data_IF_400153156202
#
_entry.id   IF_400153156202
#
_cell.length_a   1.000
_cell.length_b   1.000
_cell.length_c   1.000
_cell.angle_alpha   90.00
_cell.angle_beta   90.00
_cell.angle_gamma   90.00
#
_symmetry.space_group_name_H-M   'P 1'
#
loop_
_entity.id
_entity.type
_entity.pdbx_description
1 polymer ?
#
# COMPACT_ATOMS: atom_id res chain seq x y z
N UNK A 1 8.21 -8.18 -5.47
CA UNK A 1 8.50 -8.91 -7.13
C UNK A 1 6.83 -9.47 -7.04
N UNK A 2 6.55 -10.75 -6.77
CA UNK A 2 5.58 -11.79 -6.30
C UNK A 2 4.10 -11.03 -6.21
N UNK A 3 3.87 -10.26 -5.57
CA UNK A 3 2.63 -9.56 -5.20
C UNK A 3 2.46 -8.42 -6.51
N UNK A 4 3.52 -7.72 -6.68
CA UNK A 4 3.19 -6.76 -8.16
C UNK A 4 3.01 -7.16 -9.10
N UNK A 5 3.26 -8.57 -9.69
CA UNK A 5 3.13 -9.74 -10.48
C UNK A 5 1.93 -10.07 -10.30
N UNK A 6 0.98 -9.86 -9.08
CA UNK A 6 0.11 -10.70 -9.12
C UNK A 6 -0.83 -9.10 -9.39
N UNK A 7 -0.73 -7.95 -9.15
CA UNK A 7 -1.41 -7.25 -9.02
C UNK A 7 -1.42 -6.47 -10.43
N UNK A 8 -0.51 -6.86 -11.08
CA UNK A 8 -0.44 -6.20 -12.99
C UNK A 8 -0.77 -7.39 -13.70
N UNK A 9 -1.05 -8.87 -13.52
CA UNK A 9 -1.60 -9.55 -14.12
C UNK A 9 -3.45 -9.19 -13.81
N UNK A 10 -3.71 -9.06 -13.34
CA UNK A 10 -5.09 -8.93 -13.04
C UNK A 10 -5.66 -7.35 -12.52
N UNK A 11 -5.37 -5.95 -12.70
CA UNK A 11 -5.39 -5.04 -12.47
C UNK A 11 -4.64 -4.19 -12.94
N UNK A 12 -5.65 -2.77 -14.17
CA UNK A 12 -4.67 -1.89 -14.34
C UNK A 12 -4.24 -0.75 -13.02
N UNK A 13 -2.75 -0.94 -12.65
CA UNK A 13 -2.90 0.10 -11.37
C UNK A 13 -2.48 1.27 -11.58
N UNK A 14 -3.25 1.71 -10.52
CA UNK A 14 -2.97 3.52 -10.49
C UNK A 14 -2.31 3.06 -8.81
N UNK A 15 -0.79 4.18 -9.52
CA UNK A 15 0.23 3.92 -8.40
C UNK A 15 0.84 5.17 -8.53
N UNK A 16 -0.07 5.73 -7.13
CA UNK A 16 0.08 7.67 -6.45
C UNK A 16 1.61 7.48 -5.78
N UNK A 17 2.38 8.39 -6.28
CA UNK A 17 3.36 8.61 -5.26
C UNK A 17 3.52 9.36 -4.42
N UNK A 18 3.73 9.64 -3.16
CA UNK A 18 3.26 10.87 -2.32
C UNK A 18 4.16 12.08 -2.98
N UNK A 19 3.19 12.79 -3.14
CA UNK A 19 3.60 14.27 -3.80
C UNK A 19 2.01 14.33 -4.85
N UNK A 20 1.35 13.89 -4.94
CA UNK A 20 0.44 14.43 -5.87
C UNK A 20 -1.09 14.28 -4.75
N UNK A 21 -0.99 15.48 -4.26
CA UNK A 21 -2.73 15.83 -3.35
C UNK A 21 -3.33 15.50 -4.55
N UNK A 22 -4.82 15.35 -4.59
CA UNK A 22 -5.79 15.27 -5.43
C UNK A 22 -6.15 17.06 -5.37
N UNK A 23 -5.57 17.48 -6.42
CA UNK A 23 -6.42 18.91 -6.61
C UNK A 23 -7.49 18.73 -7.50
N UNK A 24 -8.94 18.75 -6.60
CA UNK A 24 -10.28 19.32 -7.16
C UNK A 24 -10.35 20.52 -7.84
N UNK A 25 -9.71 20.04 -8.82
CA UNK A 25 -9.56 20.80 -10.30
C UNK A 25 -10.70 22.19 -10.70
N UNK A 26 -10.48 23.34 -10.78
CA UNK A 26 -11.59 24.57 -10.79
C UNK A 26 -11.36 24.83 -12.28
N UNK A 27 -12.66 25.02 -12.58
CA UNK A 27 -13.14 24.56 -14.09
C UNK A 27 -12.12 25.86 -15.49
N UNK A 28 -11.95 25.44 -16.43
CA UNK A 28 -11.57 25.12 -17.81
C UNK A 28 -11.68 26.92 -18.02
N UNK A 29 -10.38 27.48 -18.04
CA UNK A 29 -10.23 28.68 -18.90
C UNK A 29 -8.66 28.68 -20.08
N UNK A 30 -8.97 28.54 -21.15
CA UNK A 30 -7.72 28.37 -22.01
C UNK A 30 -6.44 29.74 -21.97
N UNK A 31 -6.10 28.78 -21.93
CA UNK A 31 -4.69 30.34 -22.15
C UNK A 31 -3.51 29.54 -23.06
N UNK A 32 -3.00 29.35 -23.67
CA UNK A 32 -2.09 29.24 -24.47
C UNK A 32 -0.24 29.24 -24.05
N UNK A 33 0.04 28.81 -23.52
CA UNK A 33 1.56 28.49 -22.42
C UNK A 33 2.04 27.59 -22.91
N UNK A 34 3.14 28.23 -23.16
CA UNK A 34 4.92 27.50 -24.13
C UNK A 34 5.26 26.33 -22.97
N UNK A 35 5.23 24.97 -23.70
CA UNK A 35 6.25 23.76 -23.33
C UNK A 35 7.53 24.32 -22.85
N UNK A 36 7.82 23.99 -21.31
CA UNK A 36 8.90 24.10 -20.69
C UNK A 36 9.18 23.41 -19.67
N UNK A 37 9.87 22.50 -20.63
CA UNK A 37 10.18 21.12 -19.99
C UNK A 37 10.81 20.94 -19.20
N UNK A 38 10.40 20.09 -17.84
CA UNK A 38 10.92 19.84 -16.72
C UNK A 38 11.81 18.13 -17.30
N UNK A 39 13.25 18.29 -17.08
CA UNK A 39 14.33 17.20 -16.94
C UNK A 39 14.00 16.15 -15.37
N UNK A 40 13.33 15.12 -15.29
CA UNK A 40 13.30 14.32 -14.28
C UNK A 40 12.79 13.64 -13.95
N UNK A 41 13.00 12.48 -15.27
CA UNK A 41 12.92 11.08 -15.46
C UNK A 41 12.70 9.96 -14.46
N UNK A 42 11.56 9.77 -14.01
CA UNK A 42 11.19 8.74 -13.16
C UNK A 42 10.08 8.32 -12.63
N UNK A 43 8.68 9.09 -13.69
CA UNK A 43 7.61 8.16 -13.87
C UNK A 43 7.09 8.21 -15.54
N UNK A 44 7.68 6.69 -15.78
CA UNK A 44 7.02 6.54 -16.92
C UNK A 44 5.93 5.90 -16.97
N UNK A 45 4.95 6.75 -17.02
CA UNK A 45 3.75 6.77 -17.94
C UNK A 45 4.16 5.67 -19.17
N UNK A 46 3.62 4.32 -19.27
CA UNK A 46 3.68 3.21 -19.87
C UNK A 46 2.76 3.74 -21.07
N UNK A 47 1.91 4.20 -20.12
CA UNK A 47 0.10 4.69 -20.47
C UNK A 47 0.00 5.70 -21.91
N UNK A 48 1.25 6.25 -21.13
CA UNK A 48 1.17 8.11 -21.97
C UNK A 48 1.29 7.86 -23.44
N UNK A 49 1.24 6.81 -24.31
CA UNK A 49 2.07 6.37 -25.51
C UNK A 49 0.38 5.21 -26.00
N UNK A 50 -0.65 4.71 -25.17
CA UNK A 50 -1.73 3.68 -25.40
C UNK A 50 -2.78 4.62 -25.83
N UNK A 51 -3.03 4.39 -27.44
CA UNK A 51 -4.55 4.86 -27.96
C UNK A 51 -5.53 4.36 -26.73
N UNK A 52 -6.65 5.19 -26.79
CA UNK A 52 -7.97 4.93 -25.97
C UNK A 52 -8.34 3.29 -26.21
N UNK A 53 -8.46 2.85 -27.40
CA UNK A 53 -8.60 1.25 -28.43
C UNK A 53 -7.84 0.33 -27.55
N UNK A 54 -6.42 0.70 -27.41
CA UNK A 54 -5.67 0.10 -26.47
C UNK A 54 -5.76 -0.25 -25.37
N UNK A 55 -6.03 0.57 -24.37
CA UNK A 55 -6.38 0.61 -22.86
C UNK A 55 -7.72 -0.17 -22.88
N UNK A 56 -8.90 0.33 -23.91
CA UNK A 56 -9.79 -0.63 -23.59
C UNK A 56 -9.67 -2.13 -23.71
N UNK A 57 -8.91 -2.22 -25.01
CA UNK A 57 -8.55 -3.58 -24.89
C UNK A 57 -7.81 -4.48 -24.07
N UNK A 58 -6.97 -3.95 -23.37
CA UNK A 58 -5.97 -4.01 -21.84
C UNK A 58 -7.18 -4.37 -20.97
N UNK A 59 -7.99 -3.62 -20.83
CA UNK A 59 -8.66 -3.21 -19.56
C UNK A 59 -9.56 -4.71 -19.47
N UNK A 60 -10.23 -4.85 -21.21
CA UNK A 60 -10.98 -6.30 -21.61
C UNK A 60 -10.19 -7.61 -20.98
N UNK A 61 -9.39 -7.60 -21.33
CA UNK A 61 -8.15 -8.60 -21.40
C UNK A 61 -7.89 -8.78 -19.45
N UNK A 62 -7.73 -8.15 -18.87
CA UNK A 62 -7.48 -8.28 -17.92
C UNK A 62 -8.72 -8.64 -16.89
N UNK A 63 -9.74 -7.96 -17.18
CA UNK A 63 -10.75 -8.54 -17.25
C UNK A 63 -11.36 -9.55 -16.80
N UNK A 64 -11.34 -10.24 -18.30
CA UNK A 64 -11.53 -11.76 -18.75
C UNK A 64 -10.77 -12.71 -17.76
N UNK A 65 -9.54 -12.23 -17.91
CA UNK A 65 -8.49 -13.29 -17.16
C UNK A 65 -8.78 -13.24 -15.47
N UNK A 66 -8.99 -12.15 -14.91
CA UNK A 66 -9.41 -12.17 -13.51
C UNK A 66 -10.77 -12.83 -13.55
N UNK A 67 -11.85 -13.11 -14.03
CA UNK A 67 -13.11 -13.64 -14.31
C UNK A 67 -12.93 -15.07 -14.29
N UNK A 68 -11.68 -15.49 -15.19
CA UNK A 68 -11.65 -16.37 -15.55
C UNK A 68 -10.36 -18.07 -14.84
N UNK A 69 -9.90 -16.53 -13.52
CA UNK A 69 -9.33 -17.43 -12.32
C UNK A 69 -10.33 -17.24 -10.84
N UNK A 70 -10.79 -16.01 -10.96
CA UNK A 70 -11.72 -15.67 -9.70
C UNK A 70 -13.13 -15.46 -9.68
N UNK A 71 -13.15 -15.53 -10.61
CA UNK A 71 -14.95 -15.32 -10.99
C UNK A 71 -15.01 -13.54 -10.96
N UNK A 72 -16.37 -13.46 -11.13
CA UNK A 72 -16.71 -12.07 -11.35
C UNK A 72 -16.52 -11.31 -9.93
N UNK A 73 -15.11 -10.53 -10.06
CA UNK A 73 -14.89 -9.49 -8.92
C UNK A 73 -14.94 -8.14 -9.18
N UNK A 74 -16.29 -7.62 -8.43
CA UNK A 74 -16.04 -6.11 -9.02
C UNK A 74 -15.76 -5.14 -7.70
N UNK A 75 -15.52 -5.27 -6.87
CA UNK A 75 -14.33 -4.81 -5.90
C UNK A 75 -13.90 -5.32 -4.82
N UNK A 76 -12.67 -4.70 -4.38
CA UNK A 76 -12.29 -5.50 -3.69
C UNK A 76 -11.61 -4.00 -2.13
N UNK A 77 -11.43 -4.41 -1.32
CA UNK A 77 -10.48 -3.23 -0.92
C UNK A 77 -10.18 -3.94 0.85
N UNK A 78 -9.03 -3.89 1.54
CA UNK A 78 -8.17 -3.78 2.54
C UNK A 78 -7.48 -3.18 2.97
N UNK A 79 -6.50 -3.73 4.28
CA UNK A 79 -5.33 -3.62 4.48
C UNK A 79 -4.47 -4.89 4.00
N UNK A 80 -2.86 -4.49 4.04
CA UNK A 80 -1.71 -5.10 4.03
C UNK A 80 -0.84 -5.11 4.49
N UNK A 81 0.04 -5.92 4.68
CA UNK A 81 1.39 -5.55 5.30
C UNK A 81 2.50 -5.80 3.94
N UNK A 82 3.27 -5.06 3.51
CA UNK A 82 4.18 -5.01 2.55
C UNK A 82 5.42 -5.13 2.94
N UNK A 83 5.93 -6.74 2.87
CA UNK A 83 7.44 -7.30 3.04
C UNK A 83 8.56 -6.03 2.95
N UNK A 84 9.25 -5.67 4.01
CA UNK A 84 10.24 -4.16 3.68
C UNK A 84 9.52 -2.96 4.23
N UNK A 85 8.26 -3.20 4.14
CA UNK A 85 7.68 -1.40 4.72
C UNK A 85 6.88 -1.57 5.87
N UNK A 86 7.80 -2.65 6.82
CA UNK A 86 6.99 -2.97 8.17
C UNK A 86 6.33 -1.80 9.00
N UNK A 87 6.38 -0.71 8.81
CA UNK A 87 6.35 0.66 10.00
C UNK A 87 5.30 0.83 9.00
N UNK A 88 4.63 0.83 7.48
CA UNK A 88 3.10 1.56 7.13
C UNK A 88 2.47 0.06 6.61
N UNK A 89 1.25 0.58 7.20
CA UNK A 89 -0.07 0.09 6.67
C UNK A 89 -0.42 0.44 5.20
N UNK A 90 -0.63 -0.69 4.34
CA UNK A 90 -0.88 -0.72 3.00
C UNK A 90 -2.22 -0.30 3.05
N UNK A 91 -2.68 0.02 1.88
CA UNK A 91 -4.14 0.21 1.80
C UNK A 91 -4.24 -0.76 0.08
N UNK A 92 -5.14 -1.26 -0.05
CA UNK A 92 -5.79 -1.96 -1.22
C UNK A 92 -6.94 -1.57 -1.59
N UNK A 93 -7.22 -0.97 -2.66
CA UNK A 93 -8.27 -0.58 -3.35
C UNK A 93 -8.70 -0.98 -4.63
N UNK A 94 -9.73 -1.65 -4.77
CA UNK A 94 -9.97 -2.38 -6.74
C UNK A 94 -11.70 -1.94 -6.68
N UNK A 95 -11.52 -1.40 -8.09
CA UNK A 95 -13.26 -1.35 -8.95
C UNK A 95 -13.08 -1.64 -10.18
N UNK A 96 -13.76 -3.16 -10.25
CA UNK A 96 -13.71 -3.37 -12.03
C UNK A 96 -12.05 -3.77 -11.92
N UNK A 97 -11.74 -3.15 -12.93
CA UNK A 97 -9.98 -3.44 -13.25
C UNK A 97 -9.43 -2.74 -13.12
N UNK A 98 -9.55 -1.41 -12.39
CA UNK A 98 -8.61 -0.46 -11.78
C UNK A 98 -8.30 -0.95 -9.77
N UNK A 99 -7.22 -1.26 -9.87
CA UNK A 99 -6.36 -1.42 -9.15
C UNK A 99 -5.48 -0.01 -8.31
N UNK A 100 -5.17 0.10 -7.19
CA UNK A 100 -4.66 1.01 -6.17
C UNK A 100 -4.37 0.52 -5.33
N UNK A 101 -3.26 0.63 -4.79
CA UNK A 101 -2.21 0.60 -3.44
C UNK A 101 -1.37 1.50 -2.74
N UNK A 102 -1.84 2.02 -1.76
CA UNK A 102 -1.31 3.35 -1.06
C UNK A 102 -1.11 2.85 0.48
N UNK A 103 -0.51 4.16 0.87
CA UNK A 103 -0.19 4.03 2.11
C UNK A 103 -1.35 4.88 2.88
N UNK A 104 -1.81 3.85 3.97
CA UNK A 104 -2.78 4.56 5.25
C UNK A 104 -1.78 4.92 6.23
N UNK A 105 -0.85 4.84 6.36
CA UNK A 105 -0.17 6.05 7.97
C UNK A 105 0.39 4.25 8.51
N UNK A 106 0.65 4.90 9.72
CA UNK A 106 1.99 3.75 10.08
C UNK A 106 0.97 3.12 10.95
N UNK A 107 1.81 1.59 11.37
CA UNK A 107 1.33 0.70 12.34
C UNK A 107 0.59 1.22 13.57
N UNK A 108 -0.17 1.26 14.67
CA UNK A 108 0.20 1.36 15.62
C UNK A 108 0.88 1.21 16.47
N UNK A 109 1.35 0.27 16.74
CA UNK A 109 2.24 0.06 16.58
C UNK A 109 3.89 0.55 16.92
N UNK A 110 3.89 1.61 15.69
CA UNK A 110 4.96 2.97 15.76
C UNK A 110 4.57 3.88 15.95
N UNK A 111 3.04 3.85 16.40
CA UNK A 111 2.84 5.49 16.98
C UNK A 111 3.25 5.62 18.32
N UNK A 112 3.88 6.56 18.84
CA UNK A 112 4.17 7.29 20.73
C UNK A 112 2.72 6.93 21.27
N UNK A 113 2.93 5.98 22.12
CA UNK A 113 2.17 5.57 23.37
C UNK A 113 1.35 6.89 23.69
N UNK A 114 1.93 7.87 23.85
CA UNK A 114 1.09 9.31 24.23
C UNK A 114 0.25 9.62 23.38
N UNK A 115 0.51 9.09 21.91
CA UNK A 115 -0.96 9.76 20.83
C UNK A 115 -1.54 8.70 20.71
N UNK A 116 -1.65 7.26 21.63
CA UNK A 116 -2.64 6.36 21.54
C UNK A 116 -4.15 6.48 22.19
N UNK A 117 -5.14 5.72 21.85
CA UNK A 117 -6.37 6.23 22.70
C UNK A 117 -6.22 6.14 24.23
N UNK A 118 -6.80 6.42 24.93
CA UNK A 118 -6.68 6.78 26.15
C UNK A 118 -7.25 4.90 26.58
N UNK A 119 -6.86 4.30 27.56
CA UNK A 119 -6.61 3.30 28.01
C UNK A 119 -8.39 2.81 28.80
N UNK A 120 -9.05 2.27 28.71
CA UNK A 120 -10.07 1.71 28.93
C UNK A 120 -11.36 2.50 28.09
N UNK A 121 -11.11 2.65 26.77
CA UNK A 121 -12.13 3.25 26.00
C UNK A 121 -12.12 1.93 24.82
N UNK A 122 -13.19 2.16 24.05
CA UNK A 122 -13.37 1.15 23.31
C UNK A 122 -12.42 0.79 22.13
N UNK A 123 -12.15 2.24 21.51
CA UNK A 123 -11.17 2.50 20.38
C UNK A 123 -9.73 1.60 21.11
N UNK A 124 -9.40 2.22 21.82
CA UNK A 124 -7.73 1.15 22.83
C UNK A 124 -8.20 -0.44 22.74
N UNK A 125 -9.56 -0.64 23.01
CA UNK A 125 -9.62 -2.29 23.13
C UNK A 125 -9.66 -2.49 21.62
N UNK A 126 -10.20 -1.92 20.56
CA UNK A 126 -10.06 -2.60 19.20
C UNK A 126 -8.60 -2.42 18.83
N UNK A 127 -7.68 -1.26 18.98
CA UNK A 127 -6.53 -1.75 18.99
C UNK A 127 -5.99 -2.78 19.35
N UNK A 128 -6.31 -3.28 21.06
CA UNK A 128 -5.79 -4.27 21.39
C UNK A 128 -6.37 -6.19 21.26
N UNK A 129 -7.21 -5.82 20.48
CA UNK A 129 -7.69 -6.87 19.51
C UNK A 129 -7.12 -7.10 18.12
N UNK A 130 -6.25 -6.31 17.75
CA UNK A 130 -5.45 -6.57 16.65
C UNK A 130 -3.97 -6.80 16.93
N UNK A 131 -3.24 -6.50 17.98
CA UNK A 131 -2.36 -7.00 18.87
C UNK A 131 -2.12 -8.46 18.83
N UNK A 132 -1.28 -9.00 17.67
CA UNK A 132 -1.15 -10.46 17.94
C UNK A 132 -0.20 -11.34 18.52
N UNK A 133 0.77 -10.38 19.59
CA UNK A 133 1.86 -10.90 20.17
C UNK A 133 2.98 -9.87 20.25
N UNK A 134 3.90 -10.03 20.76
CA UNK A 134 4.81 -8.92 20.84
C UNK A 134 6.08 -8.96 19.94
N UNK A 135 5.97 -10.28 18.64
CA UNK A 135 6.69 -10.26 17.57
C UNK A 135 5.91 -9.63 16.71
N UNK A 136 4.91 -9.35 16.48
CA UNK A 136 3.89 -9.07 15.26
C UNK A 136 3.51 -7.57 15.77
N UNK A 137 2.78 -7.28 16.99
CA UNK A 137 1.87 -6.83 16.92
C UNK A 137 0.77 -6.68 16.09
N UNK A 138 0.18 -5.34 15.82
CA UNK A 138 -0.81 -5.13 15.50
C UNK A 138 -0.92 -5.35 13.79
N UNK A 139 0.23 -5.63 12.69
CA UNK A 139 0.43 -5.58 11.52
C UNK A 139 -0.37 -6.93 11.38
N UNK A 140 -1.25 -6.71 10.20
CA UNK A 140 -1.94 -7.88 9.77
C UNK A 140 -2.27 -7.63 8.32
N UNK A 141 -3.06 -8.68 7.44
CA UNK A 141 -3.86 -8.50 6.18
C UNK A 141 -5.26 -8.76 6.45
N UNK A 142 -5.97 -8.24 6.11
CA UNK A 142 -7.44 -8.09 5.54
C UNK A 142 -7.82 -7.05 3.97
N UNK A 143 -8.29 -8.68 3.95
CA UNK A 143 -9.07 -8.32 2.11
C UNK A 143 -10.25 -8.29 1.83
N UNK A 144 -11.13 -7.61 1.49
CA UNK A 144 -13.01 -7.88 1.40
C UNK A 144 -13.03 -8.26 -0.25
N UNK A 145 -13.06 -8.89 -0.61
CA UNK A 145 -13.79 -9.40 -1.76
C UNK A 145 -15.20 -9.51 -2.19
N UNK A 146 -15.82 -8.64 -2.99
CA UNK A 146 -17.37 -8.36 -3.32
C UNK A 146 -17.59 -8.83 -4.73
N UNK A 147 -18.33 -9.39 -5.07
CA UNK A 147 -18.40 -10.29 -6.86
C UNK A 147 -19.66 -11.27 -6.65
N UNK A 148 -19.71 -11.94 -7.51
CA UNK A 148 -20.27 -12.85 -8.08
C UNK A 148 -19.49 -14.09 -8.58
N UNK A 149 -20.37 -14.91 -8.11
CA UNK A 149 -19.58 -16.28 -8.66
C UNK A 149 -17.86 -16.77 -8.41
N UNK A 150 -17.56 -15.97 -7.09
CA UNK A 150 -16.03 -15.91 -6.43
C UNK A 150 -15.74 -17.10 -6.26
N UNK A 151 -14.64 -17.44 -6.63
CA UNK A 151 -14.01 -18.76 -6.10
C UNK A 151 -12.99 -18.47 -5.08
N UNK A 152 -13.28 -18.76 -4.15
CA UNK A 152 -12.16 -18.10 -3.09
C UNK A 152 -11.45 -18.97 -2.81
N UNK A 153 -11.29 -20.35 -2.60
CA UNK A 153 -9.98 -20.78 -3.02
C UNK A 153 -8.62 -20.24 -4.18
N UNK A 154 -8.80 -20.11 -4.88
CA UNK A 154 -8.54 -19.54 -5.93
C UNK A 154 -7.62 -18.24 -5.57
N UNK A 155 -8.77 -17.22 -5.35
CA UNK A 155 -7.91 -15.79 -4.61
C UNK A 155 -7.46 -15.83 -3.32
N UNK A 156 -7.68 -16.67 -2.48
CA UNK A 156 -6.60 -17.31 -1.42
C UNK A 156 -5.32 -17.97 -1.25
N UNK A 157 -5.51 -18.58 -2.32
CA UNK A 157 -3.82 -19.58 -3.12
C UNK A 157 -3.07 -18.77 -3.77
N UNK A 158 -3.57 -17.81 -4.27
CA UNK A 158 -2.79 -17.08 -5.73
C UNK A 158 -2.20 -15.61 -4.35
N UNK A 159 -3.29 -14.89 -3.53
CA UNK A 159 -2.59 -14.64 -2.38
C UNK A 159 -1.42 -14.99 -1.11
N UNK A 160 -1.65 -16.15 -1.12
CA UNK A 160 -0.67 -16.80 -0.53
C UNK A 160 0.89 -17.22 -0.90
N UNK A 161 0.10 -17.13 -2.35
CA UNK A 161 1.71 -17.33 -3.03
C UNK A 161 2.95 -16.39 -3.03
N UNK A 162 1.81 -14.96 -2.79
CA UNK A 162 2.29 -13.53 -2.56
C UNK A 162 3.02 -13.61 -1.18
N UNK A 163 2.73 -14.23 -0.81
CA UNK A 163 3.73 -14.10 0.75
C UNK A 163 4.98 -14.79 0.80
N UNK A 164 5.95 -13.76 2.00
CA UNK A 164 7.18 -14.26 2.17
C UNK A 164 7.88 -15.75 2.42
N UNK A 165 8.38 -16.21 2.53
CA UNK A 165 9.05 -17.51 2.85
C UNK A 165 10.26 -17.59 3.31
N UNK A 166 11.18 -18.40 4.13
CA UNK A 166 11.92 -18.58 4.53
C UNK A 166 13.20 -18.46 3.56
N UNK A 167 12.95 -18.69 1.77
CA UNK A 167 14.10 -18.63 1.56
C UNK A 167 14.18 -17.18 0.81
N UNK A 168 13.22 -16.39 1.04
CA UNK A 168 13.49 -14.87 -0.02
C UNK A 168 14.57 -14.12 1.18
N UNK A 169 14.33 -14.53 2.61
CA UNK A 169 15.38 -14.15 3.54
C UNK A 169 16.66 -14.44 3.19
N UNK A 170 17.47 -13.45 2.62
CA UNK A 170 18.83 -13.70 2.48
C UNK A 170 19.57 -13.46 3.53
N UNK A 171 20.26 -14.03 4.06
CA UNK A 171 21.32 -14.30 5.06
C UNK A 171 21.50 -12.37 5.39
N UNK A 172 20.75 -11.69 6.25
CA UNK A 172 21.41 -10.03 6.39
C UNK A 172 21.68 -10.19 7.97
N UNK A 173 22.79 -9.87 8.40
CA UNK A 173 23.99 -9.65 9.52
C UNK A 173 22.69 -9.41 10.15
N UNK A 174 22.69 -9.40 11.53
CA UNK A 174 21.49 -9.04 12.37
C UNK A 174 22.25 -7.33 12.38
N UNK A 175 21.13 -6.48 12.15
CA UNK A 175 21.00 -5.15 12.65
C UNK A 175 20.94 -5.25 13.83
N UNK A 176 22.16 -3.49 14.30
CA UNK A 176 21.66 -3.48 15.99
C UNK A 176 20.10 -3.58 16.39
N UNK A 177 18.81 -3.71 15.95
CA UNK A 177 17.75 -2.65 16.26
C UNK A 177 17.31 -4.58 16.50
N UNK A 178 17.88 -5.47 16.20
CA UNK A 178 17.53 -7.20 15.89
C UNK A 178 17.96 -7.77 17.23
N UNK A 179 18.32 -6.93 18.39
CA UNK A 179 18.69 -7.98 19.52
C UNK A 179 17.34 -8.60 20.48
N UNK A 180 16.75 -7.82 19.91
CA UNK A 180 15.25 -8.14 20.86
C UNK A 180 14.06 -9.32 19.83
N UNK A 181 14.30 -9.61 18.33
CA UNK A 181 13.77 -10.29 17.43
C UNK A 181 13.89 -11.55 17.67
N UNK A 182 14.15 -12.29 19.34
CA UNK A 182 14.33 -13.69 19.00
C UNK A 182 13.43 -14.36 18.76
N UNK A 183 12.13 -13.95 18.62
CA UNK A 183 10.84 -15.09 17.93
C UNK A 183 10.89 -15.65 16.74
N UNK A 184 9.54 -16.49 16.97
CA UNK A 184 9.40 -17.24 16.12
C UNK A 184 8.87 -16.78 14.98
N UNK A 185 8.72 -15.25 15.01
CA UNK A 185 8.27 -14.42 13.58
C UNK A 185 8.87 -13.75 13.13
N UNK A 186 10.04 -13.36 14.04
CA UNK A 186 11.45 -12.48 13.79
C UNK A 186 11.92 -12.31 12.31
N UNK A 187 11.20 -13.19 11.64
CA UNK A 187 11.34 -13.33 10.12
C UNK A 187 10.82 -13.07 9.32
N UNK A 188 10.12 -12.48 9.95
CA UNK A 188 8.67 -11.93 8.44
C UNK A 188 9.28 -10.37 8.84
N UNK A 189 10.45 -9.85 9.25
CA UNK A 189 10.77 -8.57 9.41
C UNK A 189 12.13 -8.17 8.51
N UNK A 190 12.33 -6.97 8.13
CA UNK A 190 13.60 -6.24 7.29
C UNK A 190 14.19 -7.16 6.54
N UNK A 191 13.36 -7.36 5.74
CA UNK A 191 13.50 -8.12 3.98
C UNK A 191 13.57 -7.19 3.13
N UNK A 192 15.09 -6.56 2.92
CA UNK A 192 15.53 -5.28 1.74
C UNK A 192 15.35 -6.40 0.70
N UNK A 193 14.65 -5.19 -0.33
CA UNK A 193 14.89 -5.74 -1.55
C UNK A 193 15.76 -4.87 -2.20
N UNK A 194 16.54 -5.53 -3.04
CA UNK A 194 17.75 -4.42 -3.57
C UNK A 194 16.55 -3.66 -4.81
N UNK A 195 15.35 -4.01 -5.12
CA UNK A 195 14.45 -3.61 -6.16
C UNK A 195 12.96 -3.68 -5.33
N UNK A 196 12.35 -2.37 -4.95
CA UNK A 196 11.41 -2.77 -4.17
C UNK A 196 10.43 -1.93 -6.15
N UNK A 197 9.25 -2.55 -6.18
CA UNK A 197 8.45 -2.31 -7.57
C UNK A 197 7.53 -1.29 -6.68
N UNK A 198 6.86 -0.76 -5.76
CA UNK A 198 6.13 -0.06 -5.16
C UNK A 198 6.48 1.53 -5.49
N UNK A 199 5.89 2.38 -5.53
CA UNK A 199 5.99 3.97 -5.57
C UNK A 199 7.04 4.07 -4.53
N UNK A 200 7.41 5.03 -3.61
CA UNK A 200 8.06 5.44 -2.53
C UNK A 200 6.60 6.26 -1.84
N UNK A 201 6.36 5.30 -0.48
CA UNK A 201 5.94 5.70 0.40
C UNK A 201 6.17 6.98 1.47
N UNK A 202 5.59 7.96 1.80
CA UNK A 202 6.16 8.62 3.43
C UNK A 202 6.94 7.58 4.59
N UNK A 203 8.08 8.41 4.56
CA UNK A 203 8.62 7.74 5.93
C UNK A 203 7.59 8.17 7.16
N UNK A 204 7.90 7.10 8.26
CA UNK A 204 7.03 7.88 9.87
C UNK A 204 7.92 9.24 10.07
N UNK A 205 8.88 9.59 9.96
CA UNK A 205 9.09 11.06 9.79
C UNK A 205 8.33 12.32 9.55
N UNK A 206 7.47 11.84 8.09
CA UNK A 206 6.44 12.54 7.84
C UNK A 206 5.25 12.64 8.49
N UNK A 207 4.84 11.33 9.24
CA UNK A 207 3.88 11.62 9.86
C UNK A 207 4.34 11.98 11.26
N UNK A 208 4.78 12.25 11.67
CA UNK A 208 5.77 12.40 12.86
C UNK A 208 5.57 14.40 13.47
N UNK A 209 5.54 14.80 12.13
CA UNK A 209 6.22 16.07 11.94
C UNK A 209 4.50 16.99 12.44
N UNK A 210 3.19 16.73 12.30
CA UNK A 210 2.25 17.40 11.79
C UNK A 210 2.10 18.25 13.38
N UNK A 211 2.41 17.78 14.28
CA UNK A 211 2.06 18.77 15.59
C UNK A 211 2.94 19.57 16.18
N UNK A 212 3.83 20.81 15.23
CA UNK A 212 4.23 21.86 15.53
C UNK A 212 4.29 22.89 14.56
N UNK A 213 2.91 23.56 14.02
CA UNK A 213 3.10 24.98 13.82
C UNK A 213 1.28 25.61 13.95
N UNK A 214 0.93 25.49 15.18
CA UNK A 214 -0.21 26.47 15.57
C UNK A 214 0.36 26.87 16.68
N UNK A 215 1.50 28.00 17.03
CA UNK A 215 2.21 28.56 18.10
C UNK A 215 2.64 29.92 17.93
N UNK A 216 1.95 30.83 18.12
CA UNK A 216 2.87 32.38 18.44
C UNK A 216 3.11 33.24 16.62
N UNK A 217 1.39 33.67 16.85
CA UNK A 217 1.85 35.48 16.61
C UNK A 217 0.82 36.07 17.89
N UNK A 218 0.59 36.22 18.80
CA UNK A 218 1.63 37.70 19.38
C UNK A 218 0.80 39.17 19.13
N UNK A 219 0.20 39.24 20.75
CA UNK A 219 -0.72 40.04 20.56
C UNK A 219 0.64 41.64 20.89
N UNK A 220 0.16 42.80 19.77
CA UNK A 220 0.15 44.29 20.17
C UNK A 220 -0.59 44.93 20.06
#
# INVERSE_FOLDING_TARGET
>A
ARFMDFLDKHFILKLMSSGEEGDEGPEEEQNGGQMQGCEDGTCADDDAYNTPAEREQEAKLRTQHTREEFGNVMRSKGYIWLAGRDDLVGEWSQAGVMGEISCSGPWMAHVPEDDWPEEGTDAYDDVMKDFAGPEIQDRRQEIVFIGQNLRQDAIVSALDACLINASDLRRRGRSAHDRNHGGEHAWKFGVNYLEDPFPRWPTLSNFMIEEEEDGEEGEE
#
